data_IF_846793042502
#
_entry.id   IF_846793042502
#
_cell.length_a   1.000
_cell.length_b   1.000
_cell.length_c   1.000
_cell.angle_alpha   90.00
_cell.angle_beta   90.00
_cell.angle_gamma   90.00
#
_symmetry.space_group_name_H-M   'P 1'
#
loop_
_entity.id
_entity.type
_entity.pdbx_description
1 polymer ?
#
# COMPACT_ATOMS: atom_id res chain seq x y z
N UNK A 1 -52.56 9.03 28.88
CA UNK A 1 -52.27 10.04 28.09
C UNK A 1 -51.75 9.86 26.87
N UNK A 2 -52.25 9.34 25.77
CA UNK A 2 -51.62 9.32 24.71
C UNK A 2 -51.24 10.67 23.90
N UNK A 3 -50.00 10.62 23.15
CA UNK A 3 -49.73 11.26 22.27
C UNK A 3 -48.57 10.57 21.17
N UNK A 4 -48.84 10.69 20.06
CA UNK A 4 -48.50 9.97 18.75
C UNK A 4 -47.70 10.63 17.52
N UNK A 5 -46.82 9.62 17.49
CA UNK A 5 -46.03 9.73 16.56
C UNK A 5 -46.45 9.68 15.08
N UNK A 6 -45.78 10.88 14.59
CA UNK A 6 -46.69 10.90 13.04
C UNK A 6 -45.86 10.57 12.43
N UNK A 7 -45.47 9.83 11.89
CA UNK A 7 -44.27 9.18 10.71
C UNK A 7 -44.78 10.04 9.31
N UNK A 8 -44.34 10.84 9.01
CA UNK A 8 -43.52 11.54 7.68
C UNK A 8 -43.12 10.71 6.66
N UNK A 9 -43.96 10.43 5.64
CA UNK A 9 -43.41 9.76 4.24
C UNK A 9 -42.75 10.39 3.58
N UNK A 10 -41.40 10.37 2.93
CA UNK A 10 -40.78 10.87 1.68
C UNK A 10 -41.64 11.40 0.60
N UNK A 11 -41.83 12.32 0.12
CA UNK A 11 -42.20 13.34 -0.61
C UNK A 11 -41.34 12.55 -2.32
N UNK A 12 -42.31 12.20 -2.71
CA UNK A 12 -41.51 11.40 -4.52
C UNK A 12 -41.94 13.17 -5.30
N UNK A 13 -41.08 14.08 -5.64
CA UNK A 13 -40.82 15.05 -6.13
C UNK A 13 -39.16 15.33 -6.77
N UNK A 14 -38.58 14.25 -6.35
CA UNK A 14 -37.27 14.51 -7.29
C UNK A 14 -36.67 13.63 -8.66
N UNK A 15 -37.67 12.71 -9.44
CA UNK A 15 -37.61 12.27 -10.72
C UNK A 15 -38.58 12.93 -11.15
N UNK A 16 -39.24 14.04 -11.78
CA UNK A 16 -39.51 14.43 -12.64
C UNK A 16 -38.86 15.32 -13.54
N UNK A 17 -38.18 16.10 -13.23
CA UNK A 17 -37.09 16.97 -14.21
C UNK A 17 -35.82 16.40 -15.12
N UNK A 18 -35.97 15.36 -15.58
CA UNK A 18 -34.41 14.63 -15.88
C UNK A 18 -35.10 14.23 -17.15
N UNK A 19 -36.00 14.00 -17.54
CA UNK A 19 -36.63 13.75 -18.75
C UNK A 19 -37.48 15.17 -19.66
N UNK A 20 -36.58 16.16 -20.13
CA UNK A 20 -37.33 17.23 -20.68
C UNK A 20 -36.20 17.85 -21.37
N UNK A 21 -34.92 16.93 -21.86
CA UNK A 21 -33.83 17.56 -22.34
C UNK A 21 -33.40 16.70 -23.73
N UNK A 22 -34.87 15.76 -24.35
CA UNK A 22 -34.61 14.94 -25.39
C UNK A 22 -35.47 15.48 -26.38
N UNK A 23 -36.01 16.41 -27.00
CA UNK A 23 -37.03 16.76 -27.69
C UNK A 23 -36.46 18.15 -28.03
N UNK A 24 -35.91 18.82 -28.85
CA UNK A 24 -35.63 19.88 -29.74
C UNK A 24 -34.37 19.43 -30.67
N UNK A 25 -34.92 18.31 -31.92
CA UNK A 25 -33.87 18.58 -33.01
C UNK A 25 -34.82 18.02 -33.44
N UNK A 26 -35.88 18.19 -34.55
CA UNK A 26 -36.58 17.78 -35.53
C UNK A 26 -36.96 18.56 -36.09
N UNK A 27 -36.49 18.77 -37.65
CA UNK A 27 -37.26 20.06 -39.17
C UNK A 27 -36.20 21.13 -39.28
N UNK A 28 -35.44 20.58 -40.41
CA UNK A 28 -35.33 21.27 -41.44
C UNK A 28 -35.17 20.28 -42.73
N UNK A 29 -36.37 20.00 -43.04
CA UNK A 29 -35.99 18.69 -44.25
C UNK A 29 -35.48 20.35 -45.97
N UNK A 30 -34.67 19.93 -46.79
CA UNK A 30 -34.93 20.62 -47.85
C UNK A 30 -35.24 19.83 -48.86
N UNK A 31 -36.39 20.53 -49.19
CA UNK A 31 -36.79 19.58 -50.93
C UNK A 31 -35.31 19.96 -52.37
N UNK A 32 -34.88 18.74 -52.51
CA UNK A 32 -34.53 18.78 -53.81
C UNK A 32 -34.65 17.46 -54.21
N UNK A 33 -35.35 17.31 -55.52
CA UNK A 33 -36.29 16.43 -56.75
C UNK A 33 -34.83 15.71 -56.83
N UNK A 34 -35.39 14.07 -56.85
CA UNK A 34 -34.42 13.43 -57.68
C UNK A 34 -33.54 12.89 -58.95
N UNK A 35 -32.64 12.88 -59.36
CA UNK A 35 -31.71 12.53 -60.47
C UNK A 35 -31.48 11.19 -60.08
N UNK A 36 -32.11 9.98 -60.91
CA UNK A 36 -31.89 8.94 -60.21
C UNK A 36 -30.16 8.39 -60.90
N UNK A 37 -29.71 8.11 -59.99
CA UNK A 37 -28.75 7.57 -60.73
C UNK A 37 -28.50 6.08 -60.09
N UNK A 38 -28.74 5.51 -60.98
CA UNK A 38 -28.27 3.74 -61.15
C UNK A 38 -27.15 3.52 -60.81
N UNK A 39 -26.96 3.73 -59.16
CA UNK A 39 -26.38 3.20 -58.51
C UNK A 39 -25.69 1.73 -58.60
N UNK A 40 -25.28 0.89 -59.02
CA UNK A 40 -24.57 -0.36 -59.62
C UNK A 40 -23.75 -0.65 -58.06
N UNK A 41 -24.60 -1.51 -57.08
CA UNK A 41 -24.11 -1.54 -56.16
C UNK A 41 -22.81 -2.47 -55.84
N UNK A 42 -21.94 -2.39 -55.75
CA UNK A 42 -20.79 -2.90 -55.83
C UNK A 42 -20.70 -3.51 -54.22
N UNK A 43 -21.24 -4.59 -54.48
CA UNK A 43 -21.56 -5.86 -52.90
C UNK A 43 -20.02 -6.12 -52.96
N UNK A 44 -19.03 -5.76 -52.54
CA UNK A 44 -17.41 -6.17 -51.73
C UNK A 44 -18.27 -7.46 -51.01
N UNK A 45 -18.19 -8.55 -51.35
CA UNK A 45 -18.02 -9.35 -50.19
C UNK A 45 -17.07 -9.09 -49.09
N UNK A 46 -17.52 -8.30 -47.89
CA UNK A 46 -16.53 -8.49 -46.48
C UNK A 46 -16.71 -9.53 -46.31
N UNK A 47 -15.20 -10.02 -46.35
CA UNK A 47 -14.69 -11.45 -45.96
C UNK A 47 -14.80 -11.22 -44.34
N UNK A 48 -16.43 -11.77 -43.47
CA UNK A 48 -16.78 -11.42 -41.89
C UNK A 48 -15.08 -12.36 -41.82
N UNK A 49 -14.44 -12.34 -40.57
CA UNK A 49 -13.77 -13.14 -39.88
C UNK A 49 -15.08 -14.06 -39.77
N UNK A 50 -14.77 -15.39 -39.96
CA UNK A 50 -15.86 -16.63 -39.62
C UNK A 50 -15.25 -16.93 -38.15
N UNK A 51 -16.27 -16.20 -36.93
CA UNK A 51 -15.85 -16.76 -35.82
C UNK A 51 -16.21 -18.53 -36.80
N UNK A 52 -15.36 -19.43 -35.37
CA UNK A 52 -15.00 -21.02 -36.04
C UNK A 52 -16.74 -21.58 -35.92
N UNK A 53 -16.88 -21.74 -37.20
CA UNK A 53 -18.04 -22.63 -37.18
C UNK A 53 -18.08 -23.91 -36.38
N UNK A 54 -19.13 -24.11 -35.23
CA UNK A 54 -19.28 -25.46 -34.99
C UNK A 54 -20.74 -25.53 -35.80
N UNK A 55 -20.56 -26.79 -36.57
CA UNK A 55 -21.96 -27.23 -36.81
C UNK A 55 -22.79 -27.95 -35.67
N UNK A 56 -23.98 -27.36 -36.07
CA UNK A 56 -25.06 -27.67 -34.76
C UNK A 56 -25.26 -29.07 -34.73
N UNK A 57 -24.89 -29.61 -34.40
CA UNK A 57 -25.29 -31.62 -34.53
C UNK A 57 -25.07 -31.00 -32.74
N UNK A 58 -26.27 -31.31 -32.06
CA UNK A 58 -26.93 -31.46 -30.94
C UNK A 58 -26.88 -30.66 -30.18
N UNK A 59 -27.84 -29.33 -29.26
CA UNK A 59 -27.93 -28.52 -28.68
C UNK A 59 -27.37 -28.34 -27.71
N UNK A 60 -26.27 -27.36 -28.50
CA UNK A 60 -25.00 -26.97 -27.78
C UNK A 60 -24.63 -26.02 -26.33
N UNK A 61 -26.57 -26.29 -25.77
CA UNK A 61 -26.81 -25.61 -24.69
C UNK A 61 -26.64 -26.35 -23.63
N UNK A 62 -26.72 -27.91 -23.54
CA UNK A 62 -26.36 -28.73 -22.69
C UNK A 62 -24.72 -29.24 -22.05
N UNK A 63 -24.21 -28.75 -22.74
CA UNK A 63 -22.70 -28.98 -22.94
C UNK A 63 -21.62 -28.76 -22.07
N UNK A 64 -20.89 -28.61 -21.38
CA UNK A 64 -19.95 -28.03 -20.49
C UNK A 64 -18.47 -27.56 -21.64
N UNK A 65 -18.10 -26.46 -21.33
CA UNK A 65 -17.35 -25.96 -22.19
C UNK A 65 -15.92 -27.33 -22.42
N UNK A 66 -15.46 -28.13 -21.67
CA UNK A 66 -14.46 -28.84 -22.09
C UNK A 66 -15.37 -29.80 -23.16
N UNK A 67 -16.41 -30.48 -22.85
CA UNK A 67 -16.83 -31.40 -23.74
C UNK A 67 -16.94 -30.51 -25.05
N UNK A 68 -17.33 -29.31 -25.29
CA UNK A 68 -17.45 -28.89 -26.84
C UNK A 68 -16.24 -29.04 -26.82
N UNK A 69 -15.04 -28.47 -26.22
CA UNK A 69 -13.84 -28.57 -26.77
C UNK A 69 -13.39 -30.20 -27.22
N UNK A 70 -13.58 -31.08 -26.60
CA UNK A 70 -13.30 -32.27 -26.67
C UNK A 70 -13.62 -32.85 -28.18
N UNK A 71 -15.55 -32.68 -28.36
CA UNK A 71 -15.98 -33.03 -29.74
C UNK A 71 -15.19 -32.18 -30.98
N UNK A 72 -14.60 -31.09 -30.77
CA UNK A 72 -13.95 -30.06 -31.27
C UNK A 72 -13.21 -30.66 -31.86
N UNK A 73 -12.43 -31.32 -30.95
CA UNK A 73 -10.81 -31.67 -30.85
C UNK A 73 -10.93 -33.36 -32.00
N UNK A 74 -12.36 -34.00 -31.72
CA UNK A 74 -12.74 -35.11 -32.22
C UNK A 74 -13.06 -34.88 -33.81
N UNK A 75 -13.39 -33.97 -33.98
CA UNK A 75 -14.21 -33.40 -35.43
C UNK A 75 -12.77 -32.75 -36.32
N UNK A 76 -11.57 -32.93 -35.67
CA UNK A 76 -10.80 -32.11 -36.52
C UNK A 76 -10.25 -30.47 -36.21
N UNK A 77 -10.80 -30.45 -35.64
CA UNK A 77 -10.95 -28.85 -35.70
C UNK A 77 -9.55 -28.31 -34.45
N UNK A 78 -8.89 -27.70 -34.83
CA UNK A 78 -7.76 -27.08 -33.89
C UNK A 78 -8.54 -26.13 -32.89
N UNK A 79 -8.74 -26.09 -32.08
CA UNK A 79 -9.24 -25.41 -31.25
C UNK A 79 -7.91 -25.04 -30.31
N UNK A 80 -7.18 -23.51 -30.58
CA UNK A 80 -6.24 -22.82 -29.91
C UNK A 80 -6.56 -23.28 -28.80
N UNK A 81 -4.93 -23.22 -28.23
CA UNK A 81 -4.94 -23.48 -26.41
C UNK A 81 -5.12 -22.55 -26.14
N UNK A 82 -6.24 -21.98 -25.11
CA UNK A 82 -6.10 -20.56 -24.13
C UNK A 82 -5.69 -21.34 -22.83
N UNK A 83 -4.74 -20.65 -22.44
CA UNK A 83 -3.93 -21.04 -20.95
C UNK A 83 -4.96 -20.63 -20.12
N UNK A 84 -5.10 -21.41 -18.81
CA UNK A 84 -6.22 -21.51 -18.18
C UNK A 84 -6.05 -20.72 -17.41
N UNK A 85 -6.85 -19.69 -17.52
CA UNK A 85 -7.11 -18.19 -16.59
C UNK A 85 -6.49 -18.98 -15.00
N UNK A 86 -5.57 -18.37 -14.50
CA UNK A 86 -5.11 -18.45 -13.01
C UNK A 86 -5.48 -16.94 -12.73
N UNK A 87 -6.05 -17.07 -11.26
CA UNK A 87 -6.23 -16.02 -10.78
C UNK A 87 -5.10 -15.54 -10.32
N UNK A 88 -4.61 -14.36 -10.67
CA UNK A 88 -3.61 -13.69 -10.59
C UNK A 88 -3.93 -12.88 -9.10
N UNK A 89 -3.71 -13.46 -7.71
CA UNK A 89 -3.62 -13.02 -6.39
C UNK A 89 -2.07 -12.38 -6.84
N UNK A 90 -2.42 -10.84 -6.07
CA UNK A 90 -1.38 -10.26 -5.60
C UNK A 90 -1.33 -10.14 -4.47
N UNK A 91 -0.27 -10.74 -3.61
CA UNK A 91 0.18 -10.67 -2.07
C UNK A 91 -0.22 -9.50 -1.46
N UNK A 92 0.58 -8.81 -1.83
CA UNK A 92 0.34 -6.72 -1.88
C UNK A 92 0.65 -6.09 -2.90
N UNK A 93 0.06 -4.91 -2.25
CA UNK A 93 0.18 -3.45 -3.56
C UNK A 93 1.78 -3.27 -3.60
N UNK A 94 2.37 -2.60 -4.85
CA UNK A 94 3.49 -2.27 -5.11
C UNK A 94 3.89 -1.26 -4.28
N UNK A 95 3.02 -0.29 -3.75
CA UNK A 95 3.38 0.85 -3.51
C UNK A 95 2.14 1.73 -2.39
N UNK A 96 2.64 2.65 -1.36
CA UNK A 96 1.39 3.20 -0.25
C UNK A 96 0.70 4.14 -1.74
N UNK A 97 -0.73 3.77 -1.38
CA UNK A 97 -1.99 4.55 -1.94
C UNK A 97 -1.86 6.17 -0.97
N UNK A 98 -1.82 7.19 -1.70
CA UNK A 98 -2.15 8.61 -1.28
C UNK A 98 -1.21 8.87 -0.44
N UNK A 99 -0.08 8.87 -0.25
CA UNK A 99 1.26 9.08 0.82
C UNK A 99 0.61 10.33 1.65
N UNK A 100 -0.01 10.46 1.84
CA UNK A 100 -0.35 11.96 3.47
C UNK A 100 -0.07 11.89 4.54
N UNK A 101 0.67 12.71 5.02
CA UNK A 101 0.60 12.49 6.79
C UNK A 101 0.61 13.99 6.62
N UNK A 102 -0.47 14.27 7.83
CA UNK A 102 -1.27 15.37 8.46
C UNK A 102 0.44 16.39 9.05
N UNK A 103 0.33 17.92 8.20
CA UNK A 103 2.08 18.29 9.11
C UNK A 103 1.64 18.36 10.63
N UNK A 104 2.75 18.20 11.56
CA UNK A 104 2.51 18.53 12.90
C UNK A 104 3.74 19.66 13.09
N UNK A 105 3.72 19.96 14.26
CA UNK A 105 4.29 21.03 15.40
C UNK A 105 4.73 22.50 14.41
N UNK A 106 5.97 22.85 14.08
CA UNK A 106 6.19 23.45 13.34
C UNK A 106 5.65 24.05 11.62
N UNK A 107 5.34 22.35 10.89
CA UNK A 107 4.42 22.40 10.23
C UNK A 107 3.63 22.79 9.65
N UNK A 108 2.53 23.29 10.84
CA UNK A 108 1.77 23.79 10.66
C UNK A 108 1.43 25.25 10.44
N UNK A 109 0.95 25.49 9.79
CA UNK A 109 0.77 26.86 8.69
C UNK A 109 -0.16 27.65 9.76
N UNK A 110 -0.17 29.04 9.96
CA UNK A 110 -1.07 29.75 10.77
C UNK A 110 -2.55 29.92 9.31
N UNK A 111 -4.02 29.43 10.45
CA UNK A 111 -4.89 29.33 9.86
C UNK A 111 -5.18 30.47 9.06
N UNK A 112 -4.89 31.51 9.39
CA UNK A 112 -5.15 33.02 8.71
C UNK A 112 -4.59 33.23 7.46
N UNK A 113 -3.05 32.40 7.16
CA UNK A 113 -2.82 32.74 5.86
C UNK A 113 -3.29 31.72 4.53
N UNK A 114 -3.12 32.40 3.73
CA UNK A 114 -3.62 31.22 2.44
C UNK A 114 -2.63 29.94 2.15
N UNK A 115 -1.79 29.36 2.47
CA UNK A 115 -1.51 28.19 2.70
C UNK A 115 -1.87 27.75 3.67
N UNK A 116 -1.91 28.03 5.13
CA UNK A 116 -2.77 27.34 5.99
C UNK A 116 -3.98 26.58 6.30
N UNK A 117 -5.03 27.83 5.12
CA UNK A 117 -6.25 27.40 4.27
C UNK A 117 -6.30 26.47 3.34
N UNK A 118 -5.47 26.26 2.85
CA UNK A 118 -4.81 25.06 1.80
C UNK A 118 -4.93 23.97 2.07
N UNK A 119 -3.98 24.28 3.24
CA UNK A 119 -3.57 22.97 4.14
C UNK A 119 -4.93 22.43 5.00
N UNK A 120 -5.23 23.31 5.16
CA UNK A 120 -6.75 22.64 6.32
C UNK A 120 -7.94 22.18 5.28
N UNK A 121 -8.04 22.78 3.74
CA UNK A 121 -8.83 21.89 3.41
C UNK A 121 -8.51 20.59 2.36
N UNK A 122 -6.83 20.09 2.14
CA UNK A 122 -6.67 19.20 1.72
C UNK A 122 -6.73 18.35 3.03
N UNK A 123 -6.62 18.36 4.10
CA UNK A 123 -6.55 17.87 5.96
C UNK A 123 -8.30 17.29 5.31
N UNK A 124 -9.05 18.05 4.96
CA UNK A 124 -10.35 17.89 5.55
C UNK A 124 -10.54 16.80 3.91
N UNK A 125 -10.32 17.07 3.23
CA UNK A 125 -10.54 16.69 1.94
C UNK A 125 -10.16 14.95 2.04
N UNK A 126 -8.69 14.82 2.75
CA UNK A 126 -7.89 13.74 3.04
C UNK A 126 -8.88 12.56 4.11
N UNK A 127 -9.33 13.50 5.48
CA UNK A 127 -10.32 13.21 6.20
C UNK A 127 -11.50 12.21 5.59
N UNK A 128 -12.29 13.11 4.72
CA UNK A 128 -13.21 12.57 4.06
C UNK A 128 -13.24 11.15 3.35
N UNK A 129 -12.06 11.23 2.58
CA UNK A 129 -12.04 10.43 2.05
C UNK A 129 -11.71 8.91 3.05
N UNK A 130 -10.60 8.91 4.08
CA UNK A 130 -10.58 8.47 5.01
C UNK A 130 -11.82 7.63 5.76
N UNK A 131 -12.78 8.43 5.86
CA UNK A 131 -14.54 7.51 6.30
C UNK A 131 -14.71 6.53 5.24
N UNK A 132 -15.03 7.16 3.89
CA UNK A 132 -15.18 6.68 2.67
C UNK A 132 -14.72 5.33 2.36
N UNK A 133 -13.26 5.14 3.26
CA UNK A 133 -12.41 3.69 3.07
C UNK A 133 -12.96 3.05 4.32
N UNK A 134 -12.88 3.75 5.39
CA UNK A 134 -13.66 2.84 6.38
C UNK A 134 -14.74 2.01 6.39
N UNK A 135 -15.81 2.47 6.05
CA UNK A 135 -16.87 2.25 5.39
C UNK A 135 -16.63 0.78 4.80
N UNK A 136 -15.71 0.90 3.51
CA UNK A 136 -15.77 -0.23 2.70
C UNK A 136 -14.43 -1.23 3.08
N UNK A 137 -13.60 -1.06 4.33
CA UNK A 137 -13.30 -1.69 4.52
C UNK A 137 -14.03 -2.67 6.20
N UNK A 138 -14.99 -1.88 6.56
CA UNK A 138 -15.90 -2.37 7.57
C UNK A 138 -17.30 -3.95 7.11
N UNK A 139 -16.95 -3.01 5.68
CA UNK A 139 -17.65 -4.64 4.65
C UNK A 139 -17.19 -5.43 4.38
N UNK A 140 -15.77 -5.81 4.54
CA UNK A 140 -14.92 -7.60 4.74
C UNK A 140 -14.84 -7.52 5.84
N UNK A 141 -14.48 -6.36 6.86
CA UNK A 141 -13.64 -6.78 8.05
C UNK A 141 -14.93 -6.38 9.20
N UNK A 142 -15.94 -6.47 9.70
CA UNK A 142 -16.96 -6.36 10.67
C UNK A 142 -16.22 -5.81 11.98
N UNK A 143 -14.73 -6.41 12.57
CA UNK A 143 -14.84 -6.12 13.79
C UNK A 143 -13.58 -5.15 13.45
N UNK A 144 -13.05 -4.38 12.14
CA UNK A 144 -12.38 -3.24 12.34
C UNK A 144 -12.78 -1.76 12.86
N UNK A 145 -11.65 -1.96 13.70
CA UNK A 145 -12.03 -0.67 14.58
C UNK A 145 -10.94 0.91 14.76
N UNK A 146 -11.03 2.09 14.16
CA UNK A 146 -10.00 2.84 14.36
C UNK A 146 -9.58 3.27 15.58
N UNK A 147 -10.19 2.68 17.07
CA UNK A 147 -9.89 3.06 18.46
C UNK A 147 -8.97 1.61 18.39
N UNK A 148 -9.22 0.27 18.38
CA UNK A 148 -8.57 -0.79 18.98
C UNK A 148 -7.43 -1.04 17.89
N UNK A 149 -7.88 -0.99 16.48
CA UNK A 149 -6.42 -1.64 15.74
C UNK A 149 -5.05 -0.47 15.67
N UNK A 150 -5.02 0.66 16.01
CA UNK A 150 -3.76 1.04 16.40
C UNK A 150 -2.86 0.41 17.55
N UNK A 151 -3.51 -0.49 18.11
CA UNK A 151 -2.99 -1.03 19.46
C UNK A 151 -2.72 -2.48 18.62
N UNK A 152 -3.38 -3.03 17.58
CA UNK A 152 -2.70 -4.10 16.84
C UNK A 152 -1.46 -4.00 15.85
N UNK A 153 -2.01 -2.76 15.60
CA UNK A 153 -0.98 -2.52 14.40
C UNK A 153 0.49 -2.32 15.40
N UNK A 154 0.39 -1.54 16.39
CA UNK A 154 1.87 -1.77 17.07
C UNK A 154 2.96 -2.92 17.42
N UNK A 155 1.59 -3.93 17.89
CA UNK A 155 1.98 -5.29 18.62
C UNK A 155 2.80 -5.97 17.36
N UNK A 156 2.24 -5.84 15.77
CA UNK A 156 2.45 -6.27 14.41
C UNK A 156 4.07 -5.22 14.06
N UNK A 157 3.77 -4.22 14.71
CA UNK A 157 5.70 -3.62 14.81
C UNK A 157 6.23 -3.79 15.08
N UNK A 158 5.75 -4.31 16.63
CA UNK A 158 7.47 -5.03 18.00
C UNK A 158 7.56 -6.11 17.03
N UNK A 159 6.60 -6.92 17.21
CA UNK A 159 6.82 -8.29 16.75
C UNK A 159 7.44 -8.53 15.80
N UNK A 160 7.71 -8.00 14.15
CA UNK A 160 8.11 -7.96 13.18
C UNK A 160 9.54 -7.10 13.44
N UNK A 161 10.10 -6.12 13.97
CA UNK A 161 10.96 -6.02 14.57
C UNK A 161 11.64 -7.15 15.36
N UNK A 162 11.51 -7.54 16.76
CA UNK A 162 11.73 -8.49 17.17
C UNK A 162 12.06 -10.06 16.54
N UNK A 163 11.36 -10.36 15.04
CA UNK A 163 11.85 -11.48 14.37
C UNK A 163 12.50 -10.79 13.74
N UNK A 164 13.88 -9.69 13.30
CA UNK A 164 14.09 -9.25 12.55
C UNK A 164 15.52 -9.22 13.25
N UNK A 165 15.42 -8.91 14.74
CA UNK A 165 16.12 -9.18 15.54
C UNK A 165 16.82 -10.19 16.10
N UNK A 166 16.15 -11.57 15.83
CA UNK A 166 15.95 -12.84 16.27
C UNK A 166 16.33 -13.64 14.78
N UNK A 167 16.48 -13.12 13.97
CA UNK A 167 16.82 -13.73 12.06
C UNK A 167 15.71 -14.66 11.72
N UNK A 168 14.38 -14.85 12.27
CA UNK A 168 13.20 -15.78 12.18
C UNK A 168 12.63 -15.01 11.11
N UNK A 169 13.12 -15.73 9.89
CA UNK A 169 12.46 -15.36 8.78
C UNK A 169 11.03 -15.55 8.54
N UNK A 170 10.83 -16.68 8.79
CA UNK A 170 9.40 -17.37 8.17
C UNK A 170 8.34 -16.53 9.50
N UNK A 171 8.27 -16.23 10.23
CA UNK A 171 7.19 -15.41 11.11
C UNK A 171 7.15 -14.05 10.80
N UNK A 172 8.55 -13.18 10.38
CA UNK A 172 8.93 -12.13 9.36
C UNK A 172 8.04 -12.22 8.15
N UNK A 173 8.39 -13.17 7.64
CA UNK A 173 7.29 -13.27 6.54
C UNK A 173 6.07 -13.45 6.23
N UNK A 174 5.22 -13.44 7.41
CA UNK A 174 3.72 -13.37 7.80
C UNK A 174 3.14 -12.20 8.32
N UNK A 175 4.39 -11.09 9.01
CA UNK A 175 4.06 -10.00 9.54
C UNK A 175 4.50 -8.99 8.37
N UNK A 176 4.81 -9.43 7.62
CA UNK A 176 5.51 -7.79 6.66
C UNK A 176 5.32 -8.10 5.00
N UNK A 177 4.46 -7.10 4.83
CA UNK A 177 4.50 -7.88 2.87
C UNK A 177 5.58 -7.88 2.20
N UNK A 178 5.60 -8.54 1.15
CA UNK A 178 6.95 -8.65 -0.03
C UNK A 178 7.45 -7.77 -0.34
N UNK A 179 6.81 -6.53 -0.50
CA UNK A 179 7.19 -5.32 -0.75
C UNK A 179 8.62 -4.86 0.44
N UNK A 180 7.78 -4.56 1.65
CA UNK A 180 8.21 -4.36 2.63
C UNK A 180 9.66 -5.17 3.35
N UNK A 181 9.77 -6.42 2.97
CA UNK A 181 10.19 -7.31 3.41
C UNK A 181 11.95 -7.18 2.62
N UNK A 182 12.27 -6.73 1.87
CA UNK A 182 13.47 -7.00 1.24
C UNK A 182 13.99 -5.66 1.51
N UNK A 183 13.38 -4.44 1.66
CA UNK A 183 13.28 -2.99 2.59
C UNK A 183 14.01 -3.53 4.01
N UNK A 184 13.38 -3.95 4.92
CA UNK A 184 14.19 -4.11 6.18
C UNK A 184 15.36 -5.22 6.11
N UNK A 185 15.34 -6.26 5.36
CA UNK A 185 16.32 -6.74 5.28
C UNK A 185 17.81 -6.55 4.75
N UNK A 186 17.19 -6.06 3.45
CA UNK A 186 18.30 -5.76 2.92
C UNK A 186 19.49 -4.70 3.19
N UNK A 187 20.75 -5.29 3.19
CA UNK A 187 21.97 -4.50 3.70
C UNK A 187 22.27 -5.24 4.93
N UNK A 188 21.88 -5.99 5.50
CA UNK A 188 21.75 -7.03 7.19
C UNK A 188 22.44 -8.11 6.92
N UNK A 189 22.19 -8.05 5.51
CA UNK A 189 23.43 -10.11 5.90
C UNK A 189 24.66 -10.01 6.57
N UNK A 190 25.46 -8.87 6.91
CA UNK A 190 26.42 -9.07 7.52
C UNK A 190 26.34 -8.13 8.78
N UNK A 191 25.53 -7.89 9.28
CA UNK A 191 25.35 -7.40 10.16
C UNK A 191 24.15 -7.77 11.47
N UNK A 192 24.90 -7.49 12.79
CA UNK A 192 23.91 -8.07 13.56
C UNK A 192 23.07 -6.69 14.25
N UNK A 193 21.86 -6.55 14.33
CA UNK A 193 20.29 -5.94 14.59
C UNK A 193 20.38 -5.90 15.82
N UNK A 194 20.26 -5.29 16.50
CA UNK A 194 19.86 -5.37 18.11
C UNK A 194 18.43 -4.24 18.50
N UNK A 195 17.45 -4.62 18.55
CA UNK A 195 16.02 -3.47 18.52
C UNK A 195 15.46 -3.93 20.13
N UNK A 196 15.02 -2.58 20.34
CA UNK A 196 14.21 -3.04 21.63
C UNK A 196 13.65 -2.13 21.50
N UNK A 197 12.05 -2.29 22.30
CA UNK A 197 10.67 -1.26 22.78
C UNK A 197 11.40 -1.55 23.67
N UNK A 198 11.12 0.39 24.49
CA UNK A 198 11.40 0.67 25.66
C UNK A 198 9.41 0.95 25.98
N UNK A 199 9.28 2.02 25.39
CA UNK A 199 7.65 2.64 25.34
C UNK A 199 7.29 3.55 24.74
N UNK A 200 5.70 3.53 24.58
CA UNK A 200 4.77 4.12 23.68
C UNK A 200 4.72 5.52 24.02
N UNK A 201 5.13 6.46 23.64
CA UNK A 201 5.14 8.29 24.30
C UNK A 201 3.96 8.54 24.30
N UNK A 202 2.83 8.58 23.20
CA UNK A 202 1.66 8.60 23.30
C UNK A 202 1.24 7.71 22.43
N UNK A 203 -0.23 7.43 22.99
CA UNK A 203 -1.31 6.16 22.42
C UNK A 203 -1.16 6.65 20.72
N UNK A 204 -1.13 4.80 20.14
CA UNK A 204 -0.99 5.21 18.66
C UNK A 204 -2.23 5.17 18.05
N UNK A 205 -2.50 5.77 16.86
CA UNK A 205 -3.87 6.35 16.16
C UNK A 205 -3.30 6.31 14.81
N UNK A 206 -4.63 6.36 14.45
CA UNK A 206 -4.72 6.04 12.55
C UNK A 206 -4.58 7.44 12.43
N UNK A 207 -4.31 7.46 11.06
CA UNK A 207 -4.33 9.43 10.59
C UNK A 207 -4.78 8.73 9.57
N UNK A 208 -4.71 7.96 8.77
CA UNK A 208 -5.10 7.80 7.15
C UNK A 208 -6.01 6.50 7.14
N UNK A 209 -6.96 6.11 6.29
CA UNK A 209 -6.98 4.87 5.23
C UNK A 209 -7.43 4.90 4.02
N UNK A 210 -7.15 3.94 3.34
CA UNK A 210 -7.09 4.02 1.44
C UNK A 210 -7.41 2.63 1.30
N UNK A 211 -8.70 2.61 0.06
CA UNK A 211 -9.00 1.12 0.02
C UNK A 211 -9.38 1.43 -1.54
N UNK A 212 -8.32 1.57 -2.39
CA UNK A 212 -8.90 1.49 -3.73
C UNK A 212 -9.05 -0.03 -4.37
N UNK A 213 -9.64 0.12 -5.21
CA UNK A 213 -9.73 -1.41 -6.59
C UNK A 213 -8.54 -1.76 -6.87
N UNK A 214 -7.73 -2.52 -7.13
CA UNK A 214 -6.42 -2.70 -7.76
C UNK A 214 -6.83 -3.52 -9.07
N UNK A 215 -6.46 -3.33 -9.86
CA UNK A 215 -6.32 -3.88 -11.31
C UNK A 215 -7.94 -4.07 -12.12
N UNK A 216 -8.66 -5.00 -11.32
CA UNK A 216 -10.05 -5.03 -11.50
C UNK A 216 -10.85 -4.80 -10.35
N UNK A 217 -12.15 -3.97 -10.65
CA UNK A 217 -13.05 -4.06 -9.36
C UNK A 217 -13.35 -4.94 -8.54
N UNK A 218 -13.63 -4.63 -7.48
CA UNK A 218 -13.86 -5.84 -6.63
C UNK A 218 -12.61 -6.48 -5.82
N UNK A 219 -11.29 -6.15 -6.44
CA UNK A 219 -10.22 -6.21 -5.90
C UNK A 219 -9.25 -5.20 -4.99
N UNK A 220 -9.94 -5.32 -3.68
CA UNK A 220 -9.76 -4.54 -2.57
C UNK A 220 -8.98 -4.44 -1.86
N UNK A 221 -7.79 -4.12 -1.32
CA UNK A 221 -6.63 -3.45 -0.40
C UNK A 221 -6.77 -2.55 0.32
N UNK A 222 -7.09 -2.83 1.51
CA UNK A 222 -6.55 -2.13 2.62
C UNK A 222 -5.52 -1.24 3.04
N UNK A 223 -5.38 -0.07 2.79
CA UNK A 223 -4.36 0.53 3.60
C UNK A 223 -4.47 1.31 4.90
N UNK A 224 -3.86 1.25 5.81
CA UNK A 224 -4.08 1.95 7.30
C UNK A 224 -2.58 2.64 7.69
N UNK A 225 -2.34 3.79 7.33
CA UNK A 225 -1.68 4.70 8.43
C UNK A 225 -1.40 4.39 9.67
N UNK A 226 -0.66 4.37 10.48
CA UNK A 226 -0.68 4.67 11.82
C UNK A 226 0.45 5.89 12.57
N UNK A 227 0.07 6.71 12.88
CA UNK A 227 1.01 7.55 13.73
C UNK A 227 1.76 6.62 15.26
N UNK A 228 3.05 6.50 15.14
CA UNK A 228 3.46 6.02 16.45
C UNK A 228 4.59 6.58 17.05
N UNK A 229 4.48 7.33 18.24
CA UNK A 229 5.66 8.10 18.71
C UNK A 229 5.83 6.80 19.97
N UNK A 230 6.75 6.32 19.69
CA UNK A 230 7.79 5.51 20.38
C UNK A 230 9.34 5.40 21.37
N UNK A 231 9.74 5.27 21.95
CA UNK A 231 11.21 5.28 22.70
C UNK A 231 11.66 3.78 22.12
N UNK A 232 12.68 3.59 22.08
CA UNK A 232 12.78 2.49 20.89
C UNK A 232 14.69 2.57 21.36
N UNK A 233 15.57 1.60 21.17
CA UNK A 233 16.83 1.63 21.28
C UNK A 233 17.25 0.89 20.14
N UNK A 234 18.19 1.08 19.57
CA UNK A 234 18.77 0.75 17.82
C UNK A 234 20.24 0.84 18.45
N UNK A 235 20.96 -0.32 18.13
CA UNK A 235 22.33 -0.90 18.24
C UNK A 235 22.52 -1.58 16.44
N UNK A 236 23.52 -1.71 15.84
CA UNK A 236 24.06 -2.08 14.81
C UNK A 236 25.14 -2.57 14.52
N UNK A 237 25.80 -3.54 15.22
CA UNK A 237 27.32 -4.01 14.99
C UNK A 237 27.84 -4.74 13.51
N UNK A 238 28.73 -4.83 13.10
CA UNK A 238 29.29 -5.37 11.87
C UNK A 238 29.37 -6.98 12.06
N UNK A 239 29.87 -7.42 10.71
CA UNK A 239 30.16 -9.06 11.18
C UNK A 239 31.14 -9.17 12.33
N UNK A 240 32.11 -8.61 12.60
CA UNK A 240 33.15 -8.65 13.49
C UNK A 240 33.05 -8.09 15.16
N UNK A 241 31.57 -7.91 15.15
CA UNK A 241 30.82 -7.71 16.57
C UNK A 241 31.45 -6.13 16.90
N UNK A 242 31.78 -4.99 15.68
CA UNK A 242 32.16 -3.67 16.51
C UNK A 242 30.95 -2.72 16.24
N UNK A 243 30.45 -2.08 17.02
CA UNK A 243 29.40 -1.36 16.85
C UNK A 243 29.51 -0.32 16.18
N UNK A 244 28.19 -0.11 14.81
CA UNK A 244 28.69 0.06 13.57
C UNK A 244 27.47 1.52 14.26
N UNK A 245 26.38 1.33 14.77
CA UNK A 245 25.00 2.85 14.72
C UNK A 245 24.54 2.13 16.17
N UNK A 246 24.27 3.87 17.14
CA UNK A 246 23.44 3.66 17.72
C UNK A 246 24.26 2.97 19.13
N UNK A 247 23.19 2.81 19.95
CA UNK A 247 23.80 1.57 21.35
C UNK A 247 22.73 0.85 22.23
N UNK A 248 22.34 -0.11 22.85
CA UNK A 248 21.33 -0.78 23.24
C UNK A 248 20.95 0.20 24.49
N UNK A 249 22.00 0.79 25.02
CA UNK A 249 21.41 1.50 26.44
C UNK A 249 20.98 2.63 26.07
N UNK A 250 21.74 3.46 24.85
CA UNK A 250 20.47 4.72 24.52
C UNK A 250 19.37 4.62 23.52
N UNK A 251 18.27 4.98 24.46
CA UNK A 251 17.11 4.97 24.01
C UNK A 251 16.62 6.60 23.68
N UNK A 252 16.08 6.26 22.27
CA UNK A 252 15.23 7.22 20.84
C UNK A 252 14.10 7.77 21.10
N UNK A 253 14.00 8.52 21.24
CA UNK A 253 12.36 8.91 20.73
C UNK A 253 12.19 8.83 19.21
N UNK A 254 11.09 7.91 18.41
CA UNK A 254 10.86 7.89 17.03
C UNK A 254 9.54 8.35 16.75
N UNK A 255 9.47 9.17 16.15
CA UNK A 255 8.46 9.30 15.59
C UNK A 255 7.92 8.62 14.10
N UNK A 256 7.01 7.85 14.07
CA UNK A 256 6.95 7.09 12.80
C UNK A 256 5.81 6.82 12.44
N UNK A 257 5.29 6.97 10.96
CA UNK A 257 4.06 6.77 10.71
C UNK A 257 4.08 5.39 9.42
N UNK A 258 3.88 4.76 9.99
CA UNK A 258 3.65 3.35 9.81
C UNK A 258 2.42 2.40 8.92
N UNK A 259 2.46 1.98 7.67
CA UNK A 259 1.68 1.73 6.57
C UNK A 259 1.04 0.37 6.90
N UNK A 260 0.20 -0.49 6.79
CA UNK A 260 -0.30 -1.89 7.10
C UNK A 260 -1.41 -2.12 5.75
N UNK A 261 -0.99 -2.85 5.70
CA UNK A 261 -1.99 -3.65 4.26
C UNK A 261 -2.65 -4.72 4.51
N UNK A 262 -3.52 -5.12 4.50
CA UNK A 262 -4.58 -6.03 4.03
C UNK A 262 -5.59 -6.44 2.46
N UNK A 263 -5.30 -7.37 1.97
CA UNK A 263 -6.16 -7.72 1.13
C UNK A 263 -7.91 -8.29 1.80
N UNK A 264 -8.30 -7.30 1.14
CA UNK A 264 -9.77 -7.81 1.89
C UNK A 264 -10.73 -8.97 1.28
N UNK A 265 -10.28 -9.35 0.13
CA UNK A 265 -11.28 -9.94 -0.59
C UNK A 265 -11.40 -11.18 -0.17
N UNK A 266 -9.80 -11.63 0.63
CA UNK A 266 -9.09 -12.76 1.13
C UNK A 266 -9.76 -13.31 2.26
N UNK A 267 -10.62 -14.02 2.91
CA UNK A 267 -10.94 -14.22 4.16
C UNK A 267 -10.09 -14.61 5.24
N UNK A 268 -9.19 -15.13 4.73
CA UNK A 268 -7.55 -15.25 5.51
C UNK A 268 -6.60 -14.86 5.34
N UNK A 269 -7.05 -13.32 4.81
CA UNK A 269 -6.10 -12.30 4.66
C UNK A 269 -5.65 -11.66 6.18
N UNK A 270 -4.34 -11.55 6.83
CA UNK A 270 -4.35 -10.69 7.98
C UNK A 270 -3.58 -9.25 7.35
N UNK A 271 -3.69 -8.71 8.34
CA UNK A 271 -3.04 -7.11 8.48
C UNK A 271 -1.29 -6.99 8.83
N UNK A 272 -0.78 -6.43 7.45
CA UNK A 272 0.61 -6.60 7.75
C UNK A 272 1.41 -5.54 7.51
N UNK A 273 2.76 -5.17 7.82
CA UNK A 273 3.34 -4.31 7.65
C UNK A 273 4.09 -4.15 6.43
N UNK A 274 3.85 -2.79 5.67
CA UNK A 274 3.60 -2.63 4.05
C UNK A 274 4.82 -1.31 4.25
N UNK A 275 5.37 -0.70 4.60
CA UNK A 275 6.08 0.24 4.51
C UNK A 275 5.54 1.18 5.46
N UNK A 276 6.83 2.46 5.24
CA UNK A 276 6.54 3.14 6.04
C UNK A 276 6.63 5.22 5.13
N UNK A 277 6.16 6.19 5.60
CA UNK A 277 6.10 7.15 4.93
C UNK A 277 6.98 7.84 6.24
N UNK A 278 7.80 9.07 4.69
CA UNK A 278 8.64 9.97 5.94
C UNK A 278 7.89 11.01 5.28
N UNK A 279 7.31 12.30 6.04
CA UNK A 279 6.62 13.28 5.85
C UNK A 279 7.72 14.34 5.20
N UNK A 280 6.91 14.70 3.66
CA UNK A 280 7.96 15.99 3.48
C UNK A 280 7.97 17.11 4.43
N UNK A 281 8.16 17.40 5.25
CA UNK A 281 7.93 18.33 6.44
C UNK A 281 9.03 17.59 7.43
N UNK A 282 9.32 16.25 7.57
CA UNK A 282 10.32 15.77 8.22
C UNK A 282 11.78 16.62 8.57
N UNK A 283 12.99 16.77 9.14
CA UNK A 283 13.93 17.13 9.46
C UNK A 283 14.64 16.40 8.81
N UNK A 284 15.84 16.51 7.79
CA UNK A 284 16.58 15.77 7.26
C UNK A 284 17.18 14.84 8.14
N UNK A 285 17.46 13.66 7.46
CA UNK A 285 17.86 12.57 8.40
C UNK A 285 19.45 13.25 8.94
N UNK A 286 19.69 13.02 10.24
CA UNK A 286 21.62 13.18 10.93
C UNK A 286 22.10 12.54 9.93
N UNK A 287 23.47 13.06 9.41
CA UNK A 287 24.50 11.94 8.60
C UNK A 287 25.00 10.43 9.84
N UNK A 288 24.91 9.80 8.89
CA UNK A 288 25.65 8.34 9.82
C UNK A 288 26.95 8.65 9.83
N UNK A 289 27.43 8.96 11.33
CA UNK A 289 28.92 8.72 11.53
C UNK A 289 29.87 7.73 11.50
N UNK A 290 30.29 7.52 10.39
CA UNK A 290 31.53 6.02 10.51
C UNK A 290 32.44 6.54 11.60
N UNK A 291 32.48 5.68 12.59
CA UNK A 291 33.64 5.28 13.61
C UNK A 291 34.54 4.86 12.77
N UNK A 292 35.93 5.33 12.20
CA UNK A 292 36.93 4.78 11.76
C UNK A 292 37.94 4.45 13.50
N UNK A 293 38.83 3.20 13.31
CA UNK A 293 39.77 3.01 14.28
C UNK A 293 41.46 3.52 13.66
N UNK A 294 41.72 4.40 14.79
CA UNK A 294 43.44 4.98 14.50
C UNK A 294 44.00 3.28 14.80
N UNK A 295 45.07 3.29 13.85
CA UNK A 295 46.07 2.34 14.43
C UNK A 295 46.70 2.84 15.76
N UNK A 296 47.01 1.22 16.34
CA UNK A 296 47.43 2.01 17.68
C UNK A 296 49.13 2.36 17.43
N UNK A 297 49.78 2.47 18.59
CA UNK A 297 51.15 3.32 18.47
C UNK A 297 51.92 1.89 18.71
N UNK A 298 53.04 2.35 16.92
CA UNK A 298 53.68 0.82 16.89
C UNK A 298 54.86 1.09 17.97
N UNK A 299 54.51 -0.38 18.91
CA UNK A 299 55.62 -0.81 19.66
C UNK A 299 57.45 -1.27 18.87
N UNK A 300 58.06 -0.30 19.94
CA UNK A 300 59.35 -0.75 19.28
C UNK A 300 59.30 -1.76 20.65
N UNK A 301 60.41 -3.01 20.02
CA UNK A 301 60.49 -4.89 20.54
C UNK A 301 61.43 -4.23 21.97
N UNK A 302 62.13 -3.17 21.85
CA UNK A 302 63.02 -2.83 22.81
C UNK A 302 62.57 -2.05 24.14
N UNK A 303 61.23 -1.91 23.97
CA UNK A 303 60.19 -1.18 25.22
C UNK A 303 59.38 -2.34 25.56
N UNK A 304 59.25 -3.75 25.36
CA UNK A 304 58.40 -4.45 26.08
C UNK A 304 58.47 -4.67 27.36
N UNK A 305 59.33 -4.15 28.05
CA UNK A 305 59.54 -4.31 29.52
C UNK A 305 59.00 -3.06 30.35
N UNK A 306 59.35 -2.37 29.59
CA UNK A 306 58.45 -0.51 29.99
C UNK A 306 56.92 -1.08 30.59
N UNK A 307 56.47 -0.26 31.65
CA UNK A 307 54.74 -0.06 31.75
C UNK A 307 54.02 1.38 30.89
N UNK A 308 54.24 0.77 29.77
CA UNK A 308 54.41 1.91 28.83
C UNK A 308 52.80 1.76 29.13
N UNK A 309 52.13 3.10 29.50
CA UNK A 309 50.44 3.38 29.37
C UNK A 309 49.79 3.80 28.37
N UNK A 310 49.43 2.91 27.84
CA UNK A 310 48.78 3.05 26.41
C UNK A 310 47.46 4.01 26.25
N UNK A 311 47.62 4.87 26.20
CA UNK A 311 46.20 5.94 25.78
C UNK A 311 45.64 4.75 24.44
N UNK A 312 44.56 4.28 24.91
CA UNK A 312 43.74 3.30 24.05
C UNK A 312 42.96 4.57 22.91
N UNK A 313 43.52 4.66 21.23
CA UNK A 313 43.35 5.21 20.64
C UNK A 313 41.71 5.45 20.15
N UNK A 314 40.75 6.83 20.69
CA UNK A 314 39.36 6.73 20.27
C UNK A 314 39.55 6.62 19.23
N UNK A 315 38.16 6.29 18.66
CA UNK A 315 37.75 6.36 17.47
C UNK A 315 37.55 7.76 16.86
N UNK A 316 38.11 8.47 15.30
CA UNK A 316 37.58 9.57 14.91
C UNK A 316 36.13 9.08 14.16
N UNK A 317 35.31 9.95 14.32
CA UNK A 317 34.02 9.80 13.40
C UNK A 317 34.25 10.74 12.10
N UNK A 318 34.01 9.94 11.43
CA UNK A 318 34.04 10.49 10.10
C UNK A 318 32.96 10.06 9.07
N UNK A 319 32.14 11.38 8.31
CA UNK A 319 30.87 11.63 7.51
C UNK A 319 31.10 10.55 6.33
N UNK A 320 30.22 10.01 6.65
CA UNK A 320 30.06 8.20 5.36
C UNK A 320 29.77 9.63 3.49
N UNK A 321 29.35 10.87 3.86
CA UNK A 321 28.72 11.62 2.60
C UNK A 321 30.16 12.88 2.70
N UNK A 322 31.06 13.00 1.46
CA UNK A 322 31.76 14.16 0.87
C UNK A 322 30.73 14.58 0.12
#
# INVERSE_FOLDING_TARGET
MQCGSKMAAPTQRALSRLLLLGRCLQGVEPLLSPTRLTQTSLLVPVRTKRRHFIPPSVSAKDMTQEEQKLKARAAGIVVPYEPPERPINLACTAGIFDPYVPPEGDARLSSLSKEGLRQRAEQLKQSAASQFAILKVKDYDPYFSTRTFPEKAQEIFIEAHNCLTNFNKQKLHSLVTERCYPEMVRGNRYKTIRWSFVESLEPPRVVQIRCPDMVNKGNLYGQVTVRMHTRQTLAIYDRFGRLMYGGEQVPKDVLEYVVFERHLVNPYGSWRLHGKIVPAWAPPKDPIIKTVMVPGPVLDPSQEFDEIQYEIPKPKQTQWYK
#
